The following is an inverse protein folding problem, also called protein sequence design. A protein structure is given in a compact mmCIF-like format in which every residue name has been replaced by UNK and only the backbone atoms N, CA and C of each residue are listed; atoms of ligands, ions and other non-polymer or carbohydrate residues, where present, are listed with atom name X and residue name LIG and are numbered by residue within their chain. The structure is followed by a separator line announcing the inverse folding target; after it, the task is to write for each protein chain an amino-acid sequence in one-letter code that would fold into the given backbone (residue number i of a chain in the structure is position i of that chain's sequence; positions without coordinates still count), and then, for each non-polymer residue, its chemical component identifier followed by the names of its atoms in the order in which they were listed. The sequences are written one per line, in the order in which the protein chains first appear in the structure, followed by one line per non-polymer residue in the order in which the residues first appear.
data_IF_598033001388
#
_entry.id   IF_598033001388
#
_cell.length_a   1.000
_cell.length_b   1.000
_cell.length_c   1.000
_cell.angle_alpha   90.00
_cell.angle_beta   90.00
_cell.angle_gamma   90.00
#
_symmetry.space_group_name_H-M   'P 1'
#
loop_
_entity.id
_entity.type
_entity.pdbx_description
1 polymer ?
#
# COMPACT_ATOMS: atom_id res chain seq x y z
N UNK A 1 -18.78 -6.19 -22.76
CA UNK A 1 -19.85 -5.02 -21.88
C UNK A 1 -19.11 -5.02 -20.53
N UNK A 2 -18.48 -3.83 -19.80
CA UNK A 2 -18.47 -4.10 -18.29
C UNK A 2 -19.24 -4.24 -18.12
N UNK A 3 -19.24 -5.89 -16.72
CA UNK A 3 -20.51 -6.28 -15.73
C UNK A 3 -19.61 -5.78 -14.53
N UNK A 4 -20.34 -4.08 -14.57
CA UNK A 4 -20.12 -3.44 -13.07
C UNK A 4 -20.96 -3.80 -11.76
N UNK A 5 -22.03 -4.54 -11.60
CA UNK A 5 -21.97 -5.88 -10.54
C UNK A 5 -21.30 -6.54 -10.65
N UNK A 6 -20.71 -7.63 -10.68
CA UNK A 6 -19.07 -8.22 -10.87
C UNK A 6 -18.40 -7.83 -10.42
N UNK A 7 -17.82 -6.53 -10.85
CA UNK A 7 -16.70 -5.49 -10.42
C UNK A 7 -16.89 -5.24 -8.67
N UNK A 8 -18.23 -4.61 -8.80
CA UNK A 8 -18.63 -4.34 -7.24
C UNK A 8 -18.61 -5.50 -6.71
N UNK A 9 -18.96 -6.91 -6.85
CA UNK A 9 -18.69 -8.22 -6.01
C UNK A 9 -17.28 -8.32 -5.59
N UNK A 10 -16.33 -8.47 -7.03
CA UNK A 10 -15.47 -8.66 -6.78
C UNK A 10 -14.50 -7.90 -5.35
N UNK A 11 -14.48 -6.37 -5.99
CA UNK A 11 -13.86 -5.40 -5.24
C UNK A 11 -14.72 -5.20 -3.26
N UNK A 12 -15.98 -5.99 -3.25
CA UNK A 12 -16.38 -6.26 -1.68
C UNK A 12 -14.99 -7.81 -1.49
N UNK A 13 -15.17 -8.62 -2.32
CA UNK A 13 -14.93 -10.13 -1.80
C UNK A 13 -12.84 -9.43 -0.95
N UNK A 14 -12.01 -8.47 -2.39
CA UNK A 14 -11.34 -8.61 -2.01
C UNK A 14 -11.02 -7.17 -0.90
N UNK A 15 -11.43 -6.66 -0.71
CA UNK A 15 -11.95 -6.14 0.71
C UNK A 15 -11.81 -6.57 1.96
N UNK A 16 -12.99 -7.96 1.60
CA UNK A 16 -12.87 -8.69 3.03
C UNK A 16 -11.53 -9.22 3.25
N UNK A 17 -10.87 -10.14 2.31
CA UNK A 17 -9.55 -10.43 1.97
C UNK A 17 -8.11 -9.81 2.78
N UNK A 18 -8.46 -8.28 2.80
CA UNK A 18 -7.55 -7.22 2.99
C UNK A 18 -7.50 -7.50 4.47
N UNK A 19 -8.98 -7.39 5.20
CA UNK A 19 -9.10 -6.85 6.45
C UNK A 19 -8.79 -8.14 7.23
N UNK A 20 -8.64 -9.48 6.50
CA UNK A 20 -7.64 -10.54 7.14
C UNK A 20 -6.84 -10.88 6.91
N UNK A 21 -5.57 -10.28 5.82
CA UNK A 21 -4.38 -9.40 5.75
C UNK A 21 -4.01 -9.03 6.54
N UNK A 22 -4.51 -7.30 6.90
CA UNK A 22 -4.48 -6.99 8.41
C UNK A 22 -4.50 -7.54 10.09
N UNK A 23 -5.33 -8.47 9.65
CA UNK A 23 -5.40 -8.85 11.45
C UNK A 23 -3.90 -10.05 11.64
N UNK A 24 -3.90 -10.79 9.87
CA UNK A 24 -2.38 -11.51 10.04
C UNK A 24 -1.05 -10.85 10.08
N UNK A 25 -0.90 -9.69 9.72
CA UNK A 25 -0.03 -8.93 9.66
C UNK A 25 0.30 -8.41 11.14
N UNK A 26 -0.84 -7.67 12.00
CA UNK A 26 -0.53 -7.52 13.25
C UNK A 26 -0.71 -8.47 14.21
N UNK A 27 -1.05 -9.87 13.89
CA UNK A 27 -0.46 -10.89 14.43
C UNK A 27 0.87 -11.11 14.29
N UNK A 28 1.59 -11.14 13.25
CA UNK A 28 2.59 -11.31 12.54
C UNK A 28 4.09 -10.51 13.54
N UNK A 29 3.54 -8.99 13.78
CA UNK A 29 3.82 -8.11 15.22
C UNK A 29 4.10 -8.37 16.75
N UNK A 30 3.34 -9.20 16.84
CA UNK A 30 3.33 -9.43 18.32
C UNK A 30 3.70 -10.78 18.26
N UNK A 31 3.97 -11.37 17.50
CA UNK A 31 5.20 -12.84 17.39
C UNK A 31 6.04 -12.44 16.95
N UNK A 32 6.65 -11.37 16.67
CA UNK A 32 7.93 -10.96 16.18
C UNK A 32 9.34 -11.33 17.14
N UNK A 33 9.34 -10.38 18.54
CA UNK A 33 10.13 -11.24 19.56
C UNK A 33 10.19 -11.83 19.11
N UNK A 34 9.58 -13.23 19.16
CA UNK A 34 9.60 -14.45 19.78
C UNK A 34 10.58 -15.05 18.13
N UNK A 35 9.51 -14.55 17.28
CA UNK A 35 9.82 -15.25 15.94
C UNK A 35 11.81 -14.68 15.62
N UNK A 36 12.14 -13.59 16.00
CA UNK A 36 13.42 -12.97 15.97
C UNK A 36 14.14 -14.02 16.68
N UNK A 37 13.87 -14.27 17.84
CA UNK A 37 14.60 -14.44 18.96
C UNK A 37 15.11 -16.69 18.25
N UNK A 38 13.97 -16.34 17.90
CA UNK A 38 14.24 -18.14 17.17
C UNK A 38 15.60 -18.09 15.95
N UNK A 39 14.73 -16.94 15.20
CA UNK A 39 15.77 -16.94 13.94
C UNK A 39 16.94 -16.72 14.07
N UNK A 40 17.61 -15.20 14.67
CA UNK A 40 18.53 -15.00 14.60
C UNK A 40 19.29 -14.79 15.84
N UNK A 41 18.45 -15.37 16.92
CA UNK A 41 19.14 -15.43 18.18
C UNK A 41 19.22 -14.27 18.79
N UNK A 42 20.23 -14.28 19.71
CA UNK A 42 20.45 -12.70 20.89
C UNK A 42 21.33 -11.86 19.73
N UNK A 43 21.89 -12.32 18.66
CA UNK A 43 22.94 -11.83 17.98
C UNK A 43 22.67 -10.05 17.21
N UNK A 44 21.42 -9.71 17.28
CA UNK A 44 21.13 -8.78 16.54
C UNK A 44 19.80 -8.21 17.43
N UNK A 45 19.82 -6.89 18.18
CA UNK A 45 18.59 -6.60 18.77
C UNK A 45 17.81 -5.35 17.63
N UNK A 46 16.72 -6.06 16.98
CA UNK A 46 16.05 -5.09 16.39
C UNK A 46 14.97 -4.44 17.00
N UNK A 47 14.56 -3.18 16.93
CA UNK A 47 13.78 -2.25 17.44
C UNK A 47 12.43 -2.67 17.03
N UNK A 48 11.36 -2.79 17.96
CA UNK A 48 10.22 -2.76 17.96
C UNK A 48 9.20 -1.90 17.26
N UNK A 49 9.63 -0.69 17.10
CA UNK A 49 9.53 0.29 16.26
C UNK A 49 9.03 0.19 15.06
N UNK A 50 11.06 -0.40 14.81
CA UNK A 50 10.96 -0.83 13.32
C UNK A 50 9.82 -1.92 12.65
N UNK A 51 10.10 -2.95 13.20
CA UNK A 51 8.84 -3.51 12.62
C UNK A 51 7.46 -3.71 12.44
N UNK A 52 7.30 -2.47 13.52
CA UNK A 52 5.52 -1.96 13.28
C UNK A 52 5.59 -0.59 12.57
N UNK A 53 6.45 0.14 11.79
CA UNK A 53 6.70 0.84 10.40
C UNK A 53 6.64 -0.12 9.49
N UNK A 54 7.22 -1.17 9.45
CA UNK A 54 7.27 -1.94 8.41
C UNK A 54 6.24 -2.67 8.33
N UNK A 55 5.09 -3.03 9.04
CA UNK A 55 3.69 -3.42 9.12
C UNK A 55 3.14 -2.30 8.50
N UNK A 56 3.13 -1.91 8.97
CA UNK A 56 2.27 -0.25 8.98
C UNK A 56 2.45 -0.26 7.25
N UNK A 57 3.69 0.01 6.78
CA UNK A 57 3.84 -0.08 5.23
C UNK A 57 2.99 -1.31 4.56
N UNK A 58 3.41 -2.24 5.01
CA UNK A 58 2.78 -3.65 4.54
C UNK A 58 1.30 -3.75 4.32
N UNK A 59 1.28 -3.05 5.60
CA UNK A 59 -1.14 -3.13 5.24
C UNK A 59 -1.07 -2.16 4.04
N UNK A 60 -0.18 -0.88 3.88
CA UNK A 60 -0.72 0.22 2.98
C UNK A 60 -0.30 -0.31 1.42
N UNK A 61 0.63 -0.49 1.29
CA UNK A 61 0.91 -1.18 0.51
C UNK A 61 0.19 -2.58 -0.31
N UNK A 62 -0.42 -3.60 0.72
CA UNK A 62 -1.35 -4.44 0.10
C UNK A 62 -2.54 -3.82 -0.33
N UNK A 63 -3.33 -2.66 0.18
CA UNK A 63 -4.39 -2.25 -0.04
C UNK A 63 -4.19 -1.10 -1.60
N UNK A 64 -2.98 -0.82 -1.72
CA UNK A 64 -2.40 -0.24 -2.92
C UNK A 64 -2.14 -1.41 -4.12
N UNK A 65 -2.26 -2.28 -3.46
CA UNK A 65 -1.85 -3.42 -4.65
C UNK A 65 -2.90 -4.40 -4.84
N UNK A 66 -4.04 -4.24 -4.28
CA UNK A 66 -5.76 -4.36 -4.72
C UNK A 66 -5.94 -3.61 -5.10
N UNK A 67 -5.90 -2.42 -5.47
CA UNK A 67 -6.63 -0.82 -5.84
C UNK A 67 -6.76 -1.49 -7.81
N UNK A 68 -4.51 -1.06 -7.61
CA UNK A 68 -4.26 -1.67 -9.17
C UNK A 68 -4.23 -2.52 -9.53
N UNK A 69 -4.93 -3.74 -9.22
CA UNK A 69 -5.13 -4.76 -9.66
C UNK A 69 -6.46 -4.71 -10.58
N UNK A 70 -7.46 -3.88 -9.80
CA UNK A 70 -8.43 -3.62 -10.08
C UNK A 70 -8.06 -2.57 -11.56
N UNK A 71 -7.44 -1.31 -11.71
CA UNK A 71 -7.25 -0.23 -12.43
C UNK A 71 -7.08 -0.84 -13.58
N UNK A 72 -5.61 -2.24 -13.65
CA UNK A 72 -4.94 -2.64 -14.44
C UNK A 72 -6.46 -3.81 -15.17
N UNK A 73 -7.14 -4.64 -14.82
CA UNK A 73 -8.38 -5.00 -14.98
C UNK A 73 -9.44 -4.63 -16.07
N UNK A 74 -9.64 -3.19 -15.69
CA UNK A 74 -10.48 -2.16 -16.02
C UNK A 74 -9.52 -1.62 -17.30
N UNK A 75 -8.48 -1.59 -17.71
CA UNK A 75 -7.51 -0.92 -18.63
C UNK A 75 -7.40 0.44 -18.20
N UNK A 76 -7.50 0.68 -16.82
CA UNK A 76 -8.06 2.10 -16.85
C UNK A 76 -6.34 2.95 -16.02
N UNK A 77 -5.22 2.53 -16.79
CA UNK A 77 -3.93 2.83 -16.08
C UNK A 77 -2.89 4.05 -16.50
N UNK A 78 -3.88 5.23 -17.07
CA UNK A 78 -3.04 6.06 -17.41
C UNK A 78 -2.67 7.10 -15.97
N UNK A 79 -3.91 7.39 -15.26
CA UNK A 79 -3.45 7.89 -14.08
C UNK A 79 -2.52 7.55 -13.27
N UNK A 80 -2.76 6.08 -13.02
CA UNK A 80 -1.94 5.31 -12.51
C UNK A 80 -0.25 5.62 -12.39
N UNK A 81 -0.05 5.41 -14.48
CA UNK A 81 0.91 5.66 -14.67
C UNK A 81 1.38 7.20 -14.33
N UNK A 82 0.88 8.17 -14.14
CA UNK A 82 1.38 9.51 -13.95
C UNK A 82 1.78 9.42 -12.18
N UNK A 83 0.27 9.18 -11.18
CA UNK A 83 0.82 9.11 -10.00
C UNK A 83 1.88 8.26 -9.46
N UNK A 84 2.08 7.29 -10.13
CA UNK A 84 3.75 7.00 -9.63
C UNK A 84 5.21 7.16 -10.16
N UNK A 85 5.07 7.74 -11.81
CA UNK A 85 5.89 8.53 -12.00
C UNK A 85 6.28 9.88 -11.07
N UNK A 86 5.15 10.48 -11.24
CA UNK A 86 5.38 11.60 -9.64
C UNK A 86 6.00 11.21 -8.07
N UNK A 87 5.23 10.20 -8.18
CA UNK A 87 5.21 9.64 -6.27
C UNK A 87 6.96 9.10 -6.54
N UNK A 88 7.87 8.37 -7.84
CA UNK A 88 9.20 7.79 -7.83
C UNK A 88 9.81 9.17 -7.36
N UNK A 89 9.59 10.37 -8.37
CA UNK A 89 10.53 11.66 -8.06
C UNK A 89 10.62 12.17 -7.04
N UNK A 90 9.50 12.02 -6.09
CA UNK A 90 9.54 12.59 -4.92
C UNK A 90 9.82 11.78 -4.05
N UNK A 91 10.00 10.52 -4.41
CA UNK A 91 10.50 9.68 -3.22
C UNK A 91 11.68 10.08 -2.92
N UNK A 92 12.04 9.91 -3.70
CA UNK A 92 14.20 10.18 -3.86
C UNK A 92 14.40 10.99 -2.64
N UNK A 93 14.03 12.47 -2.74
CA UNK A 93 14.39 13.34 -1.99
C UNK A 93 13.67 13.21 -0.34
N UNK A 94 12.42 12.91 -0.84
CA UNK A 94 11.60 12.74 0.84
C UNK A 94 12.19 11.88 1.30
N UNK A 95 12.53 10.66 1.22
CA UNK A 95 13.74 9.26 1.38
C UNK A 95 14.82 10.40 1.85
N UNK A 96 16.03 10.84 1.34
CA UNK A 96 17.31 11.28 1.95
C UNK A 96 17.16 12.12 3.04
N UNK A 97 15.78 13.22 2.94
CA UNK A 97 15.47 13.89 3.43
C UNK A 97 14.67 13.25 5.27
N UNK A 98 14.07 12.21 5.25
CA UNK A 98 13.70 11.58 6.38
C UNK A 98 14.60 10.61 6.59
N UNK A 99 15.51 10.28 6.03
CA UNK A 99 16.62 9.24 6.25
C UNK A 99 17.86 9.94 7.11
N UNK A 100 18.45 11.01 6.62
CA UNK A 100 18.86 11.70 7.66
C UNK A 100 19.24 12.16 9.01
N UNK A 101 17.55 12.48 9.18
CA UNK A 101 16.81 12.61 10.81
C UNK A 101 16.52 11.51 11.41
N UNK A 102 15.95 10.76 11.12
CA UNK A 102 15.85 9.11 11.81
C UNK A 102 16.10 8.23 10.95
N UNK A 103 17.32 7.95 10.43
CA UNK A 103 17.82 6.74 10.07
C UNK A 103 17.21 5.85 9.20
N UNK A 104 17.22 4.94 9.32
CA UNK A 104 16.51 4.23 8.66
C UNK A 104 14.68 3.69 8.56
N UNK A 105 14.50 4.49 9.50
CA UNK A 105 13.02 4.48 9.56
C UNK A 105 12.45 5.64 8.97
N UNK A 106 13.49 6.76 9.09
CA UNK A 106 12.74 7.82 8.30
C UNK A 106 13.10 7.31 6.37
N UNK A 107 13.27 6.31 6.19
CA UNK A 107 13.25 5.64 4.89
C UNK A 107 12.12 4.76 4.85
N UNK A 108 11.56 3.97 5.46
CA UNK A 108 10.40 3.58 6.01
C UNK A 108 9.19 4.17 6.25
N UNK A 109 8.99 5.98 6.60
CA UNK A 109 7.96 6.71 6.94
C UNK A 109 7.98 6.98 5.25
N UNK A 110 8.62 7.46 4.71
CA UNK A 110 8.91 7.86 3.05
C UNK A 110 8.15 7.51 2.38
N UNK A 111 8.39 5.81 2.16
CA UNK A 111 7.54 4.61 1.75
C UNK A 111 6.04 4.45 2.12
N UNK A 112 6.04 4.83 3.54
CA UNK A 112 4.30 4.83 4.21
C UNK A 112 3.89 5.96 3.38
N UNK A 113 4.55 7.35 3.51
CA UNK A 113 3.74 8.69 2.83
C UNK A 113 3.53 8.75 1.05
N UNK A 114 4.40 8.20 0.24
CA UNK A 114 4.32 8.03 -0.80
C UNK A 114 3.16 6.50 -1.61
N UNK A 115 3.37 5.49 -0.58
CA UNK A 115 2.05 4.96 -0.79
C UNK A 115 0.26 5.32 -0.41
N UNK A 116 0.74 6.20 0.85
CA UNK A 116 -0.62 6.88 1.32
C UNK A 116 -1.15 7.86 0.04
N UNK A 117 -0.27 8.39 -0.69
CA UNK A 117 -0.69 9.30 -1.43
C UNK A 117 -1.29 8.03 -2.82
N UNK A 118 -0.51 7.37 -2.86
CA UNK A 118 -1.66 6.24 -4.02
C UNK A 118 -2.57 6.04 -4.19
N UNK A 119 -2.70 5.57 -2.54
CA UNK A 119 -3.32 4.67 -1.73
C UNK A 119 -5.09 5.52 -2.09
N UNK A 120 -4.90 7.25 -1.68
CA UNK A 120 -6.06 7.72 -1.78
C UNK A 120 -6.41 8.25 -3.52
N UNK A 121 -5.16 8.28 -4.52
CA UNK A 121 -6.06 8.85 -5.62
C UNK A 121 -6.33 7.26 -6.63
N UNK A 122 -6.34 5.97 -6.12
CA UNK A 122 -6.29 5.21 -7.02
C UNK A 122 -7.97 4.19 -6.21
N UNK A 123 -7.94 4.44 -5.05
CA UNK A 123 -9.49 4.29 -4.05
C UNK A 123 -10.31 5.73 -4.90
N UNK A 124 -9.79 6.93 -5.05
CA UNK A 124 -10.57 7.74 -5.51
C UNK A 124 -10.91 7.29 -7.18
N UNK A 125 -9.90 6.53 -7.74
CA UNK A 125 -10.00 6.52 -9.06
C UNK A 125 -11.04 5.32 -8.87
N UNK A 126 -11.29 3.81 -8.37
CA UNK A 126 -11.85 2.98 -8.23
C UNK A 126 -13.22 3.18 -8.09
N UNK A 127 -13.30 4.24 -6.75
CA UNK A 127 -14.90 4.81 -6.36
C UNK A 127 -15.62 5.50 -7.64
N UNK A 128 -14.74 6.19 -8.81
CA UNK A 128 -15.46 7.03 -9.74
C UNK A 128 -15.73 5.67 -10.76
N UNK A 129 -15.13 4.83 -10.96
CA UNK A 129 -14.93 3.76 -11.79
C UNK A 129 -16.36 3.00 -11.49
N UNK A 130 -16.55 2.27 -10.29
CA UNK A 130 -17.27 1.28 -9.87
C UNK A 130 -18.78 2.64 -10.01
N UNK A 131 -18.87 3.70 -9.24
CA UNK A 131 -20.20 4.76 -9.28
C UNK A 131 -20.47 4.63 -11.19
N UNK A 132 -19.48 4.43 -12.02
CA UNK A 132 -20.06 5.15 -13.64
C UNK A 132 -19.68 6.35 -13.66
N UNK A 133 -19.23 7.20 -13.10
CA UNK A 133 -18.34 8.29 -12.75
C UNK A 133 -17.13 9.15 -13.42
N UNK A 134 -16.35 8.04 -13.90
CA UNK A 134 -15.18 7.72 -14.04
C UNK A 134 -15.00 8.65 -15.60
N UNK A 135 -14.67 10.07 -15.80
CA UNK A 135 -14.28 10.33 -17.26
C UNK A 135 -13.20 11.14 -17.82
N UNK A 136 -12.55 11.17 -18.66
CA UNK A 136 -11.42 11.79 -18.93
C UNK A 136 -10.04 11.16 -18.57
N UNK A 137 -9.45 11.05 -17.89
CA UNK A 137 -7.88 10.64 -17.24
C UNK A 137 -8.44 9.57 -16.16
N UNK A 138 -9.51 9.71 -15.43
CA UNK A 138 -9.79 8.40 -14.85
C UNK A 138 -10.64 7.35 -15.03
N UNK A 139 -10.53 6.84 -16.55
CA UNK A 139 -11.00 5.75 -17.34
C UNK A 139 -10.19 5.61 -18.40
N UNK A 140 -8.94 5.89 -19.01
CA UNK A 140 -8.51 5.81 -20.03
C UNK A 140 -6.88 5.11 -19.21
#
# INVERSE_FOLDING_TARGET
QKDFVWMNSIYRKMTYVFYFLCIAVTCTVFASPILYKIWIGDKVDIPFVLTCSIALYTIIHCWDSLQVMLINGVGSVKLQTYVVLIGLVLHIPLSLFLGHFVGILGVILSMCIINLIYSTFFTIQIRKILSQKATGIWIK
#
